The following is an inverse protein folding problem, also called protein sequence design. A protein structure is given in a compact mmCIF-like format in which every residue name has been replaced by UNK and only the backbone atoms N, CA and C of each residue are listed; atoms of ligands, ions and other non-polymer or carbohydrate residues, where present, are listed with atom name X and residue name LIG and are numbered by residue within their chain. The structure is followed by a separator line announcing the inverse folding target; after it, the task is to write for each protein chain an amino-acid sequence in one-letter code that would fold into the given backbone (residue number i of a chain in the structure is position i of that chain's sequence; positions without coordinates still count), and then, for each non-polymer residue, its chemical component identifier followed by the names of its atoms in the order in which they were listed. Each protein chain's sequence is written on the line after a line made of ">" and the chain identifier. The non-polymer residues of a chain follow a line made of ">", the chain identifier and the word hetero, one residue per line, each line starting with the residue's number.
data_IF_491142650008
#
_entry.id   IF_491142650008
#
_cell.length_a   1.000
_cell.length_b   1.000
_cell.length_c   1.000
_cell.angle_alpha   90.00
_cell.angle_beta   90.00
_cell.angle_gamma   90.00
#
_symmetry.space_group_name_H-M   'P 1'
#
loop_
_entity.id
_entity.type
_entity.pdbx_description
1 polymer ?
#
# COMPACT_ATOMS: atom_id res chain seq x y z
N UNK A 1 -3.74 12.41 12.72
CA UNK A 1 -4.24 11.69 11.80
C UNK A 1 -3.27 11.32 10.75
N UNK A 2 -3.30 10.01 10.93
CA UNK A 2 -2.38 9.24 9.70
C UNK A 2 -3.04 8.81 8.60
N UNK A 3 -2.00 9.38 7.59
CA UNK A 3 -2.18 8.70 6.12
C UNK A 3 -3.44 9.66 5.77
N UNK A 4 -4.41 9.28 4.79
CA UNK A 4 -5.36 9.77 3.58
C UNK A 4 -6.71 9.18 4.38
N UNK A 5 -7.46 10.48 4.85
CA UNK A 5 -8.91 9.91 5.29
C UNK A 5 -9.82 9.61 4.15
N UNK A 6 -10.56 7.99 4.32
CA UNK A 6 -11.45 7.42 3.63
C UNK A 6 -12.42 7.45 4.28
N UNK A 7 -13.62 7.76 3.73
CA UNK A 7 -15.09 7.98 4.52
C UNK A 7 -15.70 6.45 3.88
N UNK A 8 -15.90 5.96 5.13
CA UNK A 8 -16.75 4.21 5.09
C UNK A 8 -17.70 4.02 6.10
N UNK A 9 -19.10 3.68 5.49
CA UNK A 9 -20.04 2.93 6.07
C UNK A 9 -20.79 4.45 7.41
N UNK A 10 -20.19 5.87 6.89
CA UNK A 10 -20.33 6.56 8.02
C UNK A 10 -18.97 7.48 8.75
N UNK A 11 -18.22 6.65 8.64
CA UNK A 11 -17.20 6.99 9.48
C UNK A 11 -16.09 7.17 8.66
N UNK A 12 -14.85 7.87 9.32
CA UNK A 12 -13.55 8.20 9.10
C UNK A 12 -12.38 7.49 9.09
N UNK A 13 -11.71 6.71 8.34
CA UNK A 13 -10.45 5.65 8.44
C UNK A 13 -9.35 6.34 7.57
N UNK A 14 -8.26 5.78 8.31
CA UNK A 14 -6.69 6.59 7.44
C UNK A 14 -6.50 4.64 7.02
N UNK A 15 -5.43 4.73 6.33
CA UNK A 15 -4.86 3.38 5.94
C UNK A 15 -3.92 3.05 7.07
N UNK A 16 -3.54 1.77 7.62
CA UNK A 16 -2.48 1.19 8.39
C UNK A 16 -1.07 1.40 7.93
N UNK A 17 -0.50 1.22 8.24
CA UNK A 17 0.97 1.69 7.57
C UNK A 17 1.88 2.61 8.93
N UNK A 18 3.31 2.73 8.36
CA UNK A 18 4.02 3.74 9.50
C UNK A 18 4.21 4.87 8.68
N UNK A 19 3.65 6.30 9.42
CA UNK A 19 3.46 7.26 8.97
C UNK A 19 4.35 8.21 8.22
N UNK A 20 4.16 8.75 7.30
CA UNK A 20 4.85 9.61 6.48
C UNK A 20 4.53 11.16 5.92
N UNK A 21 5.61 11.93 6.01
CA UNK A 21 4.91 13.30 6.27
C UNK A 21 4.85 13.89 6.92
N UNK A 22 4.53 15.65 7.47
CA UNK A 22 3.79 16.23 8.05
C UNK A 22 2.94 15.69 8.93
N UNK A 23 3.22 15.38 10.51
CA UNK A 23 2.08 15.30 11.24
C UNK A 23 1.51 13.36 10.99
N UNK A 24 2.34 13.00 10.17
CA UNK A 24 1.65 11.89 9.50
C UNK A 24 1.01 11.80 7.77
N UNK A 25 0.65 13.11 7.14
CA UNK A 25 -0.46 13.02 6.84
C UNK A 25 -0.55 11.93 4.99
N UNK A 26 0.96 10.81 5.42
CA UNK A 26 0.64 9.80 4.47
C UNK A 26 1.28 8.12 4.95
N UNK A 27 0.45 7.27 4.53
CA UNK A 27 0.05 5.90 4.66
C UNK A 27 1.70 5.08 5.00
N UNK A 28 2.08 5.36 4.28
CA UNK A 28 3.56 4.97 3.89
C UNK A 28 4.61 5.73 3.19
N UNK A 29 5.45 5.52 3.28
CA UNK A 29 6.86 6.79 2.66
C UNK A 29 6.92 6.29 1.57
N UNK A 30 6.72 7.78 0.42
CA UNK A 30 6.04 7.91 -0.78
C UNK A 30 5.03 7.20 -1.48
N UNK A 31 4.32 6.97 -0.80
CA UNK A 31 2.54 6.67 -0.76
C UNK A 31 2.02 8.12 -1.16
N UNK A 32 1.11 8.09 -1.89
CA UNK A 32 0.32 9.07 -2.69
C UNK A 32 -1.01 8.47 -3.13
N UNK A 33 -2.37 8.65 -2.62
CA UNK A 33 -3.68 8.07 -2.43
C UNK A 33 -4.94 9.01 -3.51
N UNK A 34 -5.48 8.44 -4.19
CA UNK A 34 -6.66 9.35 -4.65
C UNK A 34 -7.94 8.48 -4.79
N UNK A 35 -8.94 9.16 -4.44
CA UNK A 35 -10.49 8.09 -4.40
C UNK A 35 -10.82 8.02 -6.01
N UNK A 36 -11.00 6.98 -6.64
CA UNK A 36 -11.37 6.40 -8.06
C UNK A 36 -12.23 6.36 -8.22
N UNK A 37 -13.76 6.24 -7.15
CA UNK A 37 -15.40 6.04 -7.14
C UNK A 37 -15.22 5.40 -5.96
N UNK A 38 -16.57 4.58 -5.84
CA UNK A 38 -17.08 4.37 -4.51
C UNK A 38 -16.37 3.09 -3.44
N UNK A 39 -15.58 2.71 -4.33
CA UNK A 39 -14.53 1.22 -3.47
C UNK A 39 -13.59 0.94 -4.39
N UNK A 40 -12.74 1.77 -4.96
CA UNK A 40 -11.51 2.28 -5.70
C UNK A 40 -10.62 2.89 -5.27
N UNK A 41 -9.52 3.38 -5.21
CA UNK A 41 -8.84 3.77 -5.04
C UNK A 41 -7.12 3.67 -6.34
N UNK A 42 -6.88 4.71 -6.17
CA UNK A 42 -5.64 4.78 -6.96
C UNK A 42 -4.41 5.41 -6.16
N UNK A 43 -3.28 4.53 -6.33
CA UNK A 43 -1.56 4.83 -5.43
C UNK A 43 -0.63 5.05 -6.43
N UNK A 44 0.02 5.52 -5.86
CA UNK A 44 1.87 5.56 -6.61
C UNK A 44 2.72 6.09 -5.59
N UNK A 45 3.51 4.94 -5.45
CA UNK A 45 4.84 4.77 -5.01
C UNK A 45 5.97 4.93 -5.50
N UNK A 46 6.52 6.22 -4.91
CA UNK A 46 7.33 7.19 -5.18
C UNK A 46 8.72 6.36 -4.06
N UNK A 47 9.79 6.68 -4.90
CA UNK A 47 11.52 6.37 -4.47
C UNK A 47 11.84 7.25 -3.35
N UNK A 48 11.07 7.59 -2.18
CA UNK A 48 11.13 8.27 -1.08
C UNK A 48 10.72 7.36 0.00
N UNK A 49 11.71 8.08 1.43
CA UNK A 49 11.90 7.22 2.23
C UNK A 49 10.89 8.39 3.28
N UNK A 50 11.03 7.96 4.79
CA UNK A 50 10.27 8.48 5.94
C UNK A 50 10.98 9.76 5.68
N UNK A 51 10.12 10.98 5.95
CA UNK A 51 10.44 12.47 5.68
C UNK A 51 11.08 13.32 4.07
N UNK A 52 11.22 12.51 3.62
CA UNK A 52 11.41 12.91 2.24
C UNK A 52 13.17 12.43 2.11
N UNK A 53 13.51 11.01 2.92
CA UNK A 53 14.80 10.57 2.63
C UNK A 53 14.89 10.19 1.47
N UNK A 54 15.89 9.87 0.50
CA UNK A 54 16.05 9.89 -0.78
C UNK A 54 16.70 8.17 -1.17
N UNK A 55 15.77 7.58 -2.23
CA UNK A 55 16.38 6.55 -2.76
C UNK A 55 16.12 5.50 -1.87
N UNK A 56 14.96 5.34 -0.92
CA UNK A 56 15.04 4.53 0.42
C UNK A 56 14.02 3.54 -0.36
N UNK A 57 13.76 3.12 -1.42
CA UNK A 57 12.98 1.93 -1.90
C UNK A 57 13.56 1.27 -2.74
N UNK A 58 14.57 1.51 -3.90
CA UNK A 58 15.10 1.27 -4.37
C UNK A 58 17.04 1.59 -4.52
N UNK A 59 17.72 1.89 -3.86
CA UNK A 59 18.80 2.65 -3.62
C UNK A 59 19.87 2.79 -5.20
N UNK A 60 19.30 2.02 -6.38
CA UNK A 60 19.72 1.62 -7.86
C UNK A 60 19.04 2.82 -8.48
N UNK A 61 17.76 3.33 -8.04
CA UNK A 61 17.18 4.39 -8.91
C UNK A 61 16.95 5.58 -7.98
N UNK A 62 16.49 6.55 -9.12
CA UNK A 62 16.83 8.23 -8.50
C UNK A 62 15.91 8.69 -7.47
N UNK A 63 15.86 9.03 -6.85
CA UNK A 63 14.77 9.76 -5.66
C UNK A 63 13.81 10.08 -6.28
N UNK A 64 12.89 9.88 -5.49
CA UNK A 64 11.56 10.35 -6.05
C UNK A 64 10.65 9.86 -7.61
N UNK A 65 11.63 8.91 -8.33
CA UNK A 65 10.91 8.13 -9.32
C UNK A 65 9.68 7.47 -8.86
N UNK A 66 8.81 7.62 -9.87
CA UNK A 66 7.34 6.39 -9.58
C UNK A 66 8.38 5.07 -10.11
N UNK A 67 8.21 4.11 -8.19
CA UNK A 67 8.52 2.60 -8.38
C UNK A 67 6.90 2.20 -8.84
N UNK A 68 5.58 2.37 -8.03
CA UNK A 68 4.72 1.60 -9.01
C UNK A 68 3.30 2.66 -8.95
N UNK A 69 2.29 2.06 -9.57
CA UNK A 69 1.10 2.47 -9.44
C UNK A 69 0.49 1.29 -9.14
N UNK A 70 -0.50 1.72 -7.77
CA UNK A 70 -1.36 0.79 -7.03
C UNK A 70 -2.80 1.13 -7.62
N UNK A 71 -3.37 -0.28 -7.88
CA UNK A 71 -4.92 -0.17 -8.52
C UNK A 71 -5.11 -1.04 -7.08
N UNK A 72 -6.28 -0.23 -6.27
CA UNK A 72 -6.75 -0.39 -5.16
C UNK A 72 -8.71 -1.00 -4.83
N UNK A 73 -8.65 -1.85 -4.03
CA UNK A 73 -9.98 -2.03 -4.24
C UNK A 73 -10.61 -1.86 -2.57
N UNK A 74 -11.85 -1.24 -2.40
CA UNK A 74 -12.00 -1.44 -1.31
C UNK A 74 -13.14 -2.85 -1.12
N UNK A 75 -13.24 -3.70 -0.62
CA UNK A 75 -13.76 -4.92 -0.26
C UNK A 75 -13.49 -5.90 1.49
N UNK A 76 -14.69 -6.64 1.15
CA UNK A 76 -14.64 -7.01 2.49
C UNK A 76 -12.90 -8.26 2.81
N UNK A 77 -12.80 -8.47 4.09
CA UNK A 77 -11.88 -9.77 3.83
C UNK A 77 -12.26 -11.17 4.23
N UNK A 78 -11.75 -12.17 3.82
CA UNK A 78 -12.22 -13.57 4.14
C UNK A 78 -11.41 -13.94 2.89
N UNK A 79 -10.93 -15.66 3.53
CA UNK A 79 -10.44 -16.45 2.88
C UNK A 79 -11.01 -16.63 1.21
N UNK A 80 -11.85 -16.48 1.19
CA UNK A 80 -12.62 -16.62 -0.62
C UNK A 80 -11.90 -15.67 -1.43
N UNK A 81 -12.18 -14.48 -1.06
CA UNK A 81 -12.39 -12.92 -1.24
C UNK A 81 -10.25 -12.87 -1.82
N UNK A 82 -9.87 -13.19 -0.35
CA UNK A 82 -8.70 -13.22 -0.65
C UNK A 82 -8.16 -13.99 -2.08
N UNK A 83 -8.27 -15.10 -1.95
CA UNK A 83 -7.81 -15.97 -3.11
C UNK A 83 -8.53 -15.40 -4.53
N UNK A 84 -9.72 -15.17 -4.56
CA UNK A 84 -9.86 -14.34 -5.50
C UNK A 84 -9.23 -13.35 -6.15
N UNK A 85 -8.81 -12.14 -5.11
CA UNK A 85 -7.98 -10.75 -5.21
C UNK A 85 -6.48 -11.63 -5.87
N UNK A 86 -5.98 -12.57 -5.21
CA UNK A 86 -4.57 -13.34 -5.58
C UNK A 86 -4.54 -13.39 -6.68
N UNK A 87 -5.58 -14.16 -7.68
CA UNK A 87 -6.32 -14.81 -8.77
C UNK A 87 -6.24 -13.58 -9.73
N UNK A 88 -6.44 -12.43 -8.99
CA UNK A 88 -6.79 -11.08 -10.13
C UNK A 88 -5.03 -10.00 -10.02
N UNK A 89 -4.53 -10.57 -9.35
CA UNK A 89 -3.18 -9.95 -8.86
C UNK A 89 -3.38 -8.45 -7.62
N UNK A 90 -3.87 -8.38 -7.05
CA UNK A 90 -4.40 -8.42 -5.66
C UNK A 90 -3.54 -8.86 -5.04
N UNK A 91 -2.22 -8.34 -4.03
CA UNK A 91 -0.89 -9.61 -3.61
C UNK A 91 -1.52 -9.46 -2.17
N UNK A 92 -1.52 -7.63 -1.34
CA UNK A 92 -1.57 -7.83 -0.44
C UNK A 92 -2.74 -7.30 0.20
N UNK A 93 -2.96 -6.73 1.78
CA UNK A 93 -4.10 -5.66 1.39
C UNK A 93 -3.40 -4.56 2.94
N UNK A 94 -4.22 -3.25 2.49
CA UNK A 94 -3.99 -2.48 4.06
C UNK A 94 -5.51 -2.20 4.78
N UNK A 95 -5.12 -2.85 6.19
CA UNK A 95 -6.26 -2.26 7.04
C UNK A 95 -6.88 -1.16 6.99
N UNK A 96 -8.34 -0.77 7.56
CA UNK A 96 -8.69 0.65 7.66
C UNK A 96 -9.06 1.09 9.34
N UNK A 97 -8.25 2.16 9.67
CA UNK A 97 -8.10 2.10 11.16
C UNK A 97 -8.66 3.40 10.98
N UNK A 98 -10.00 3.30 11.89
CA UNK A 98 -11.01 4.47 12.72
C UNK A 98 -10.20 5.55 13.14
N UNK A 99 -10.62 6.87 12.64
CA UNK A 99 -9.85 7.89 13.46
C UNK A 99 -10.04 8.04 14.60
N UNK A 100 -11.57 7.74 15.41
CA UNK A 100 -12.32 8.07 16.24
C UNK A 100 -11.48 7.52 17.63
N UNK A 101 -11.05 6.22 17.26
CA UNK A 101 -10.70 5.35 18.58
C UNK A 101 -9.62 4.19 18.09
N UNK A 102 -8.86 4.33 16.63
CA UNK A 102 -8.04 3.52 16.10
C UNK A 102 -8.33 1.88 16.14
N UNK A 103 -9.31 1.93 16.24
CA UNK A 103 -10.35 0.49 15.88
C UNK A 103 -10.01 -0.15 14.60
N UNK A 104 -10.01 -1.28 13.77
CA UNK A 104 -9.98 -1.82 12.43
C UNK A 104 -11.25 -1.64 12.18
N UNK A 105 -11.50 -1.39 10.96
CA UNK A 105 -13.08 -1.91 10.15
C UNK A 105 -13.09 -2.87 10.19
N UNK A 106 -14.63 -3.38 10.65
CA UNK A 106 -14.91 -4.93 11.29
C UNK A 106 -15.29 -6.05 10.19
N UNK A 107 -14.64 -5.31 9.09
CA UNK A 107 -14.80 -6.00 7.66
C UNK A 107 -14.43 -5.92 6.70
N UNK A 108 -14.04 -4.52 6.01
CA UNK A 108 -13.47 -4.19 5.03
C UNK A 108 -11.74 -3.92 4.95
N UNK A 109 -11.01 -3.86 4.17
CA UNK A 109 -9.92 -3.81 3.96
C UNK A 109 -9.39 -3.03 2.29
N UNK A 110 -8.46 -2.51 2.06
CA UNK A 110 -7.67 -1.98 0.78
C UNK A 110 -6.81 -3.01 0.28
N UNK A 111 -7.77 -3.71 -0.80
CA UNK A 111 -6.94 -4.44 -1.60
C UNK A 111 -6.07 -3.98 -2.51
N UNK A 112 -4.58 -4.30 -2.69
CA UNK A 112 -4.06 -3.64 -2.99
C UNK A 112 -3.04 -4.48 -4.41
N UNK A 113 -2.86 -3.92 -5.84
CA UNK A 113 -2.04 -4.53 -6.92
C UNK A 113 -0.90 -3.56 -7.41
N UNK A 114 0.30 -4.05 -7.18
CA UNK A 114 1.38 -3.27 -7.61
C UNK A 114 1.41 -3.15 -8.86
N UNK A 115 1.93 -2.42 -9.85
CA UNK A 115 1.85 -2.03 -11.29
C UNK A 115 3.30 -1.67 -11.19
N UNK A 116 4.78 -2.21 -11.26
CA UNK A 116 6.09 -1.41 -11.53
C UNK A 116 6.18 -0.62 -12.83
N UNK A 117 6.10 0.82 -12.58
CA UNK A 117 6.47 1.68 -13.84
C UNK A 117 7.73 1.48 -14.59
N UNK A 118 8.83 0.68 -13.66
CA UNK A 118 10.12 0.30 -14.32
C UNK A 118 10.54 -0.68 -13.81
N UNK A 119 11.54 -1.60 -14.53
CA UNK A 119 12.57 -2.62 -14.07
C UNK A 119 13.83 -2.27 -12.87
N UNK A 120 13.41 -2.60 -11.82
CA UNK A 120 14.56 -2.46 -10.53
C UNK A 120 14.57 -3.27 -9.69
N UNK A 121 15.86 -3.31 -8.81
CA UNK A 121 15.91 -3.97 -7.53
C UNK A 121 15.20 -2.98 -6.56
N UNK A 122 13.85 -4.15 -5.56
CA UNK A 122 13.49 -3.42 -4.63
C UNK A 122 14.13 -3.98 -3.53
N UNK A 123 14.24 -2.75 -2.67
CA UNK A 123 15.33 -3.13 -1.32
C UNK A 123 14.54 -3.02 -0.13
N UNK A 124 13.06 -3.63 -0.25
CA UNK A 124 12.50 -3.95 0.95
C UNK A 124 12.31 -2.78 2.05
N UNK A 125 12.55 -1.84 2.20
CA UNK A 125 12.92 -0.30 2.81
C UNK A 125 13.10 -0.77 4.18
N UNK A 126 11.93 -0.94 5.12
CA UNK A 126 12.09 -1.26 6.44
C UNK A 126 12.23 -2.93 6.94
N UNK A 127 11.64 -3.41 5.89
CA UNK A 127 11.77 -5.12 5.73
C UNK A 127 12.98 -5.44 4.56
N UNK A 128 14.28 -5.78 4.77
CA UNK A 128 15.33 -5.95 4.17
C UNK A 128 14.66 -7.25 3.15
N UNK A 129 13.99 -8.38 4.29
CA UNK A 129 13.50 -9.94 4.19
C UNK A 129 12.67 -9.68 2.95
N UNK A 130 11.74 -8.55 2.39
CA UNK A 130 11.19 -8.44 1.07
C UNK A 130 11.89 -7.79 0.13
N UNK A 131 13.64 -8.00 -0.27
CA UNK A 131 14.16 -7.19 -1.36
C UNK A 131 14.07 -8.35 -2.47
N UNK A 132 13.68 -7.78 -3.48
CA UNK A 132 13.61 -8.52 -4.79
C UNK A 132 13.82 -8.00 -6.13
N UNK A 133 13.91 -8.61 -6.94
CA UNK A 133 13.71 -8.09 -8.75
C UNK A 133 12.74 -7.87 -9.13
N UNK A 134 12.30 -6.81 -9.41
CA UNK A 134 10.70 -6.29 -10.01
C UNK A 134 11.31 -5.68 -11.50
N UNK A 135 10.18 -6.57 -12.05
CA UNK A 135 10.28 -6.17 -13.21
C UNK A 135 8.83 -5.39 -13.97
N UNK A 136 9.14 -4.05 -15.26
CA UNK A 136 8.26 -3.70 -15.36
C UNK A 136 7.26 -4.26 -16.42
N UNK A 137 5.80 -3.99 -16.06
CA UNK A 137 4.23 -4.26 -16.70
C UNK A 137 4.18 -5.91 -16.17
N UNK A 138 4.88 -6.34 -15.31
CA UNK A 138 4.35 -7.97 -14.29
C UNK A 138 3.78 -6.75 -13.47
N UNK A 139 2.35 -8.00 -12.57
CA UNK A 139 2.29 -7.74 -11.18
C UNK A 139 3.56 -8.29 -10.65
N UNK A 140 4.07 -7.40 -9.45
CA UNK A 140 4.88 -7.82 -8.26
C UNK A 140 4.12 -8.85 -7.45
N UNK A 141 4.39 -9.76 -7.15
CA UNK A 141 3.43 -10.71 -6.68
C UNK A 141 4.67 -11.30 -5.17
N UNK A 142 5.40 -10.86 -5.37
CA UNK A 142 6.81 -10.85 -3.98
C UNK A 142 6.43 -9.75 -3.28
N UNK A 143 6.13 -8.60 -3.48
CA UNK A 143 5.33 -7.58 -2.98
C UNK A 143 4.61 -7.63 -1.79
N UNK A 144 5.13 -7.56 -0.55
CA UNK A 144 3.79 -8.45 0.85
C UNK A 144 3.90 -7.26 1.98
N UNK A 145 3.91 -5.99 1.90
CA UNK A 145 3.54 -5.31 3.37
C UNK A 145 2.26 -5.72 3.25
N UNK A 146 1.52 -6.87 4.50
CA UNK A 146 0.78 -5.87 5.49
C UNK A 146 1.27 -5.67 6.79
N UNK A 147 1.62 -4.59 7.06
CA UNK A 147 2.10 -4.29 8.17
C UNK A 147 1.42 -4.81 9.66
N UNK A 148 -0.05 -5.07 9.65
CA UNK A 148 -0.29 -5.48 10.71
C UNK A 148 -0.56 -7.19 11.11
N UNK A 149 -0.68 -7.55 9.70
CA UNK A 149 -1.49 -9.20 9.40
C UNK A 149 -0.82 -9.78 8.83
N UNK A 150 0.23 -10.39 8.87
CA UNK A 150 0.94 -11.92 7.68
C UNK A 150 -0.04 -11.77 6.90
N UNK A 151 -0.18 -11.71 5.68
CA UNK A 151 -1.00 -12.34 3.98
C UNK A 151 -0.25 -14.03 4.32
N UNK A 152 -1.02 -15.26 4.68
CA UNK A 152 -0.87 -16.40 4.07
C UNK A 152 -1.74 -16.68 3.16
N UNK A 153 -1.44 -16.53 1.94
CA UNK A 153 -2.47 -17.24 0.94
C UNK A 153 -3.39 -18.69 1.20
#
# INVERSE_FOLDING_TARGET
>A
MHGIVVKLDGEDYYLAGPPDGPNGERDAPGHTWRMAGKKKMKGMHYNTGPFGAPSWWATGEASGILLFKVDARIDKWSMKIAQKNAKNGYVHYHEFVRVSDGQNHPTKVLWLKHKPALTFYFDGGPRPELAHQVYKNKVDYDFKPNWNIPYSP
#
